data_IF_103867720337
#
_entry.id   IF_103867720337
#
_cell.length_a   1.000
_cell.length_b   1.000
_cell.length_c   1.000
_cell.angle_alpha   90.00
_cell.angle_beta   90.00
_cell.angle_gamma   90.00
#
_symmetry.space_group_name_H-M   'P 1'
#
loop_
_entity.id
_entity.type
_entity.pdbx_description
1 polymer ?
#
# COMPACT_ATOMS: atom_id res chain seq x y z
N UNK A 1 -39.03 16.80 -42.27
CA UNK A 1 -38.62 16.91 -41.14
C UNK A 1 -38.68 15.56 -40.81
N UNK A 2 -37.90 14.14 -41.09
CA UNK A 2 -38.22 12.62 -40.67
C UNK A 2 -37.79 12.64 -39.26
N UNK A 3 -38.25 12.12 -38.30
CA UNK A 3 -37.95 11.70 -36.92
C UNK A 3 -36.97 10.91 -36.94
N UNK A 4 -35.71 11.20 -35.93
CA UNK A 4 -34.55 10.10 -35.95
C UNK A 4 -35.06 9.20 -35.59
N UNK A 5 -35.00 7.69 -35.83
CA UNK A 5 -35.47 6.37 -35.61
C UNK A 5 -35.22 5.91 -34.23
N UNK A 6 -36.07 5.59 -33.10
CA UNK A 6 -35.47 5.64 -31.99
C UNK A 6 -34.89 3.94 -31.87
N UNK A 7 -34.66 2.91 -32.36
CA UNK A 7 -33.84 1.72 -32.82
C UNK A 7 -32.91 2.47 -33.17
N UNK A 8 -32.44 3.06 -33.99
CA UNK A 8 -31.12 3.55 -33.85
C UNK A 8 -30.57 4.58 -33.28
N UNK A 9 -31.10 5.17 -32.42
CA UNK A 9 -30.60 6.02 -30.86
C UNK A 9 -30.41 5.17 -30.04
N UNK A 10 -31.27 3.75 -29.86
CA UNK A 10 -31.01 3.16 -28.84
C UNK A 10 -29.75 2.21 -29.02
N UNK A 11 -29.30 1.78 -30.59
CA UNK A 11 -28.53 0.76 -30.51
C UNK A 11 -26.98 1.68 -30.01
N UNK A 12 -27.11 2.91 -30.50
CA UNK A 12 -26.35 3.75 -30.21
C UNK A 12 -25.73 4.34 -28.95
N UNK A 13 -26.75 4.53 -28.06
CA UNK A 13 -26.39 4.55 -26.43
C UNK A 13 -25.99 2.99 -25.96
N UNK A 14 -26.50 2.15 -26.59
CA UNK A 14 -26.04 0.83 -25.71
C UNK A 14 -24.84 0.61 -26.43
N UNK A 15 -24.17 0.58 -27.24
CA UNK A 15 -22.76 0.29 -28.28
C UNK A 15 -21.88 1.47 -27.16
N UNK A 16 -22.26 3.01 -27.17
CA UNK A 16 -21.38 4.11 -26.26
C UNK A 16 -20.91 2.95 -24.41
N UNK A 17 -22.04 2.75 -23.96
CA UNK A 17 -21.82 2.32 -22.64
C UNK A 17 -21.20 0.96 -22.53
N UNK A 18 -21.37 0.05 -23.82
CA UNK A 18 -20.57 -0.71 -23.98
C UNK A 18 -18.93 -0.72 -23.90
N UNK A 19 -18.32 0.03 -24.41
CA UNK A 19 -16.95 1.03 -24.93
C UNK A 19 -16.49 1.60 -23.81
N UNK A 20 -17.78 2.21 -22.64
CA UNK A 20 -17.27 2.85 -21.52
C UNK A 20 -16.95 1.82 -20.51
N UNK A 21 -17.97 0.93 -20.46
CA UNK A 21 -17.36 0.02 -19.62
C UNK A 21 -15.99 -0.93 -20.15
N UNK A 22 -15.84 -1.24 -20.94
CA UNK A 22 -14.88 -1.98 -21.49
C UNK A 22 -13.26 -0.98 -21.35
N UNK A 23 -13.54 0.35 -21.34
CA UNK A 23 -12.36 1.52 -21.20
C UNK A 23 -12.54 1.24 -19.52
N UNK A 24 -13.37 1.49 -18.96
CA UNK A 24 -13.21 1.36 -17.23
C UNK A 24 -12.27 0.07 -16.70
N UNK A 25 -12.89 -1.31 -17.17
CA UNK A 25 -12.11 -2.54 -17.03
C UNK A 25 -10.52 -2.72 -17.43
N UNK A 26 -10.36 -1.69 -18.34
CA UNK A 26 -8.74 -1.60 -18.81
C UNK A 26 -8.15 -0.90 -17.73
N UNK A 27 -8.75 0.60 -17.52
CA UNK A 27 -8.28 1.11 -16.62
C UNK A 27 -7.95 0.56 -15.04
N UNK A 28 -8.93 -0.24 -14.32
CA UNK A 28 -9.07 -0.90 -12.93
C UNK A 28 -7.45 -2.23 -13.43
N UNK A 29 -7.58 -2.42 -14.82
CA UNK A 29 -6.67 -4.00 -14.58
C UNK A 29 -5.31 -3.44 -14.68
N UNK A 30 -5.13 -2.58 -15.32
CA UNK A 30 -3.90 -1.65 -15.33
C UNK A 30 -3.17 -0.51 -14.08
N UNK A 31 -4.28 -0.55 -13.54
CA UNK A 31 -4.37 -0.02 -12.06
C UNK A 31 -4.07 -0.73 -11.44
N UNK A 32 -5.19 -1.78 -10.94
CA UNK A 32 -4.74 -3.25 -9.74
C UNK A 32 -3.09 -4.03 -10.38
N UNK A 33 -2.64 -4.25 -11.88
CA UNK A 33 -1.58 -4.61 -12.01
C UNK A 33 -0.61 -3.97 -11.16
N UNK A 34 -0.39 -2.41 -11.47
CA UNK A 34 0.79 -1.65 -11.27
C UNK A 34 0.53 -1.50 -9.48
N UNK A 35 -0.78 -1.57 -9.24
CA UNK A 35 -0.72 -1.23 -7.26
C UNK A 35 -0.27 -2.59 -6.50
N UNK A 36 -0.16 -3.70 -7.13
CA UNK A 36 0.22 -4.93 -6.89
C UNK A 36 1.82 -4.96 -6.86
N UNK A 37 2.48 -4.27 -7.76
CA UNK A 37 3.87 -4.79 -7.96
C UNK A 37 4.33 -3.87 -7.22
N UNK A 38 3.70 -2.59 -6.79
CA UNK A 38 4.15 -1.43 -6.15
C UNK A 38 4.20 -2.15 -4.30
N UNK A 39 2.98 -3.03 -3.93
CA UNK A 39 2.68 -3.78 -3.03
C UNK A 39 4.00 -4.31 -2.79
N UNK A 40 3.94 -5.60 -3.61
CA UNK A 40 5.04 -6.86 -3.38
C UNK A 40 6.64 -6.06 -2.94
N UNK A 41 6.85 -4.89 -4.06
CA UNK A 41 8.04 -4.18 -3.77
C UNK A 41 8.18 -3.45 -2.01
N UNK A 42 7.11 -2.79 -1.89
CA UNK A 42 6.70 -2.26 -0.85
C UNK A 42 7.23 -3.23 1.10
N UNK A 43 5.87 -4.37 0.69
CA UNK A 43 6.37 -5.25 1.33
C UNK A 43 7.73 -6.15 1.67
N UNK A 44 8.58 -6.42 0.40
CA UNK A 44 9.92 -6.63 -0.07
C UNK A 44 10.72 -5.83 0.81
N UNK A 45 10.96 -4.33 0.76
CA UNK A 45 11.41 -3.17 1.77
C UNK A 45 11.03 -3.35 3.12
N UNK A 46 9.74 -3.87 3.80
CA UNK A 46 9.53 -3.58 4.93
C UNK A 46 9.58 -5.01 6.07
N UNK A 47 9.37 -5.81 4.95
CA UNK A 47 10.26 -6.95 5.88
C UNK A 47 11.61 -7.64 5.96
N UNK A 48 12.17 -6.98 4.92
CA UNK A 48 13.89 -7.22 4.58
C UNK A 48 14.15 -5.74 6.17
N UNK A 49 13.71 -4.71 6.23
CA UNK A 49 14.09 -3.81 6.97
C UNK A 49 14.13 -4.29 8.49
N UNK A 50 12.92 -5.47 8.54
CA UNK A 50 12.58 -5.96 9.84
C UNK A 50 13.11 -7.03 10.23
N UNK A 51 13.89 -7.79 9.21
CA UNK A 51 15.21 -8.65 9.19
C UNK A 51 16.31 -8.02 9.75
N UNK A 52 16.35 -6.51 9.55
CA UNK A 52 17.90 -6.08 10.20
C UNK A 52 17.39 -6.09 11.16
N UNK A 53 16.01 -5.25 11.72
CA UNK A 53 16.26 -5.15 13.14
C UNK A 53 16.07 -5.83 14.12
N UNK A 54 15.44 -7.11 13.76
CA UNK A 54 15.72 -8.38 14.28
C UNK A 54 17.22 -9.22 14.59
N UNK A 55 17.83 -9.01 13.56
CA UNK A 55 18.98 -9.28 13.54
C UNK A 55 19.86 -8.99 14.53
N UNK A 56 19.43 -7.26 14.67
CA UNK A 56 20.72 -6.33 15.22
C UNK A 56 20.96 -7.03 16.95
N UNK A 57 22.01 -6.64 17.13
CA UNK A 57 22.49 -7.53 18.45
C UNK A 57 22.67 -6.25 19.53
N UNK A 58 22.31 -6.38 20.80
CA UNK A 58 22.68 -5.62 21.95
C UNK A 58 24.01 -4.78 21.48
N UNK A 59 25.06 -5.77 21.70
CA UNK A 59 26.52 -5.25 21.31
C UNK A 59 26.62 -4.62 20.16
N UNK A 60 25.83 -4.70 19.20
CA UNK A 60 26.33 -3.76 18.21
C UNK A 60 25.68 -2.43 18.75
N UNK A 61 24.98 -2.42 19.17
CA UNK A 61 24.33 -1.08 19.68
C UNK A 61 25.05 -0.09 20.21
N UNK A 62 25.66 -0.80 21.50
CA UNK A 62 25.89 -0.47 22.81
C UNK A 62 28.09 -0.30 22.54
N UNK A 63 28.66 -1.40 21.43
CA UNK A 63 29.49 -1.30 21.53
C UNK A 63 30.13 -0.53 20.48
N UNK A 64 29.12 -0.37 19.12
CA UNK A 64 29.41 0.28 17.94
C UNK A 64 30.64 -0.01 17.02
N UNK A 65 31.27 -1.21 17.27
CA UNK A 65 32.45 -1.32 16.76
C UNK A 65 32.33 -2.42 15.14
N UNK A 66 31.23 -2.57 15.05
CA UNK A 66 30.95 -3.83 14.14
C UNK A 66 29.79 -3.05 13.65
N UNK A 67 29.60 -3.07 12.11
CA UNK A 67 28.82 -2.42 11.28
C UNK A 67 27.40 -3.35 11.09
N UNK A 68 26.72 -2.87 10.85
CA UNK A 68 25.42 -4.11 10.33
C UNK A 68 26.01 -4.34 8.87
N UNK A 69 26.05 -5.95 9.17
CA UNK A 69 25.80 -6.56 8.17
C UNK A 69 24.23 -7.00 7.61
N UNK A 70 24.28 -6.23 6.07
CA UNK A 70 22.78 -6.54 5.27
C UNK A 70 22.51 -8.12 5.00
N UNK A 71 20.80 -8.70 5.23
CA UNK A 71 20.78 -9.35 5.00
C UNK A 71 20.48 -9.88 2.74
N UNK A 72 21.45 -11.00 3.00
CA UNK A 72 21.02 -10.99 1.39
C UNK A 72 22.36 -10.08 0.18
N UNK A 73 22.57 -9.30 0.83
CA UNK A 73 24.03 -8.17 0.40
C UNK A 73 25.47 -7.91 1.14
N UNK A 74 26.16 -8.91 0.84
CA UNK A 74 27.47 -8.84 1.40
C UNK A 74 27.67 -7.46 1.33
N UNK A 75 27.37 -6.71 2.14
CA UNK A 75 27.47 -5.44 2.24
C UNK A 75 27.70 -4.80 3.32
N UNK A 76 28.53 -4.12 4.38
CA UNK A 76 28.75 -3.80 5.63
C UNK A 76 28.26 -2.21 5.69
N UNK A 77 27.31 -1.37 6.21
CA UNK A 77 27.25 -0.33 6.31
C UNK A 77 27.49 0.04 8.02
N UNK A 78 27.62 1.28 7.93
CA UNK A 78 27.47 2.06 9.73
C UNK A 78 25.67 1.91 10.26
N UNK A 79 26.17 1.46 11.46
CA UNK A 79 24.65 1.45 12.23
C UNK A 79 23.90 2.67 12.35
N UNK A 80 24.79 3.10 12.60
CA UNK A 80 23.86 4.94 13.03
C UNK A 80 23.68 5.46 11.69
N UNK A 81 23.97 5.19 10.48
CA UNK A 81 23.88 5.54 9.17
C UNK A 81 22.86 4.55 8.59
N UNK A 82 22.49 3.02 9.04
CA UNK A 82 21.06 2.50 8.33
C UNK A 82 20.39 3.54 9.28
N UNK A 83 20.30 3.41 10.67
CA UNK A 83 18.80 3.70 11.35
C UNK A 83 18.43 5.32 11.07
N UNK A 84 18.96 6.22 10.63
CA UNK A 84 18.83 7.40 10.36
C UNK A 84 18.31 7.64 8.82
N UNK A 85 18.71 6.66 7.73
CA UNK A 85 18.20 6.53 6.07
C UNK A 85 17.00 5.96 6.19
N UNK A 86 16.93 4.72 6.71
CA UNK A 86 16.08 3.94 6.58
C UNK A 86 14.73 4.46 7.15
N UNK A 87 14.60 4.97 7.69
CA UNK A 87 13.15 5.82 7.99
C UNK A 87 12.63 6.67 6.76
N UNK A 88 13.55 7.14 6.30
CA UNK A 88 13.48 8.18 4.53
C UNK A 88 12.60 7.07 3.63
N UNK A 89 13.63 6.45 3.76
CA UNK A 89 13.14 5.19 2.40
C UNK A 89 11.43 4.70 2.64
N UNK A 90 11.52 3.86 3.96
CA UNK A 90 9.99 3.56 4.12
C UNK A 90 8.91 4.60 4.28
N UNK A 91 9.10 5.60 4.24
CA UNK A 91 8.22 6.87 4.21
C UNK A 91 8.06 7.27 2.80
N UNK A 92 8.94 7.36 2.25
CA UNK A 92 8.86 7.72 0.85
C UNK A 92 8.24 7.10 -0.57
N UNK A 93 8.40 5.08 0.31
CA UNK A 93 7.81 3.76 -0.33
C UNK A 93 6.12 4.34 0.40
N UNK A 94 6.15 4.35 1.54
CA UNK A 94 4.73 4.08 1.79
C UNK A 94 3.44 5.20 1.31
N UNK A 95 3.66 6.38 1.27
CA UNK A 95 3.59 7.28 1.03
C UNK A 95 2.85 6.98 -0.51
N UNK A 96 4.42 6.96 -0.75
CA UNK A 96 3.85 6.59 -3.16
C UNK A 96 2.62 5.26 -2.74
N UNK A 97 3.23 4.33 -1.92
CA UNK A 97 2.15 3.33 -2.20
C UNK A 97 0.31 3.90 -1.70
N UNK A 98 0.66 4.24 -0.55
CA UNK A 98 -0.81 4.95 -0.09
C UNK A 98 -1.67 5.70 -1.12
N UNK A 99 -0.87 6.48 -1.76
CA UNK A 99 -0.94 7.90 -3.19
C UNK A 99 -1.68 6.84 -4.27
N UNK A 100 -1.01 5.66 -4.34
CA UNK A 100 -1.75 4.95 -5.65
C UNK A 100 -2.51 4.33 -5.44
N UNK A 101 -2.90 4.10 -4.16
CA UNK A 101 -4.14 3.05 -3.21
C UNK A 101 -4.80 4.02 -3.55
N UNK A 102 -5.29 5.40 -2.78
CA UNK A 102 -6.16 6.13 -3.19
C UNK A 102 -6.64 6.37 -4.63
N UNK A 103 -5.83 6.79 -5.00
CA UNK A 103 -6.08 7.07 -6.89
C UNK A 103 -6.69 5.71 -7.47
N UNK A 104 -6.55 4.37 -7.13
CA UNK A 104 -6.94 3.17 -7.13
C UNK A 104 -8.21 2.75 -6.67
N UNK A 105 -8.61 3.48 -5.36
CA UNK A 105 -9.67 3.56 -4.99
C UNK A 105 -10.83 4.13 -6.17
N UNK A 106 -10.46 5.72 -5.88
CA UNK A 106 -11.53 6.07 -6.89
C UNK A 106 -11.60 5.56 -8.66
N UNK A 107 -10.66 4.83 -8.98
CA UNK A 107 -10.71 3.99 -10.48
C UNK A 107 -11.89 2.98 -10.40
N UNK A 108 -11.53 2.16 -8.73
CA UNK A 108 -11.96 0.88 -8.89
C UNK A 108 -13.63 1.72 -8.57
N UNK A 109 -13.80 2.36 -7.48
CA UNK A 109 -15.56 3.09 -7.24
C UNK A 109 -16.04 3.21 -8.74
N UNK A 110 -15.34 4.12 -9.45
CA UNK A 110 -16.36 4.32 -10.66
C UNK A 110 -16.39 3.28 -11.62
N UNK A 111 -15.31 2.62 -12.14
CA UNK A 111 -15.73 1.13 -12.12
C UNK A 111 -16.73 0.19 -11.75
N UNK A 112 -16.65 0.19 -10.55
CA UNK A 112 -18.14 -0.26 -10.02
C UNK A 112 -19.36 0.27 -10.08
N UNK A 113 -19.57 1.34 -9.85
CA UNK A 113 -20.45 2.12 -10.45
C UNK A 113 -21.16 2.59 -11.70
N UNK A 114 -20.43 1.89 -12.74
CA UNK A 114 -20.55 1.67 -14.17
C UNK A 114 -21.43 0.08 -14.21
N UNK A 115 -20.75 -0.92 -13.32
CA UNK A 115 -21.81 -2.22 -13.51
C UNK A 115 -23.07 -2.04 -13.31
N UNK A 116 -24.33 -2.46 -13.43
CA UNK A 116 -25.46 -2.38 -13.35
C UNK A 116 -26.09 -3.21 -12.27
N UNK A 117 -26.59 -2.44 -11.10
CA UNK A 117 -26.20 -2.97 -9.45
C UNK A 117 -25.34 -2.67 -8.73
N UNK A 118 -24.89 -2.25 -9.35
CA UNK A 118 -23.40 -1.90 -8.42
C UNK A 118 -22.04 -3.36 -7.44
N UNK A 119 -23.20 -4.16 -8.00
CA UNK A 119 -22.42 -5.63 -7.50
C UNK A 119 -21.52 -6.03 -8.68
N UNK A 120 -20.18 -6.97 -8.31
CA UNK A 120 -19.38 -7.26 -9.13
C UNK A 120 -18.86 -8.92 -8.51
N UNK A 121 -19.19 -9.46 -9.42
CA UNK A 121 -19.42 -10.96 -9.02
C UNK A 121 -17.82 -11.35 -9.03
N UNK A 122 -17.28 -11.88 -7.77
CA UNK A 122 -15.72 -12.18 -7.50
C UNK A 122 -15.25 -12.84 -8.76
N UNK A 123 -15.41 -13.23 -9.93
CA UNK A 123 -14.95 -14.00 -10.99
C UNK A 123 -14.36 -12.31 -12.14
N UNK A 124 -15.04 -11.35 -11.65
CA UNK A 124 -14.58 -10.43 -12.01
C UNK A 124 -13.63 -9.42 -11.42
N UNK A 125 -13.56 -9.80 -10.19
CA UNK A 125 -12.28 -9.21 -9.17
C UNK A 125 -10.92 -9.38 -9.52
N UNK A 126 -10.33 -8.47 -10.24
CA UNK A 126 -9.14 -8.71 -10.32
C UNK A 126 -8.00 -9.22 -9.01
N UNK A 127 -7.06 -10.05 -9.15
CA UNK A 127 -6.21 -10.65 -8.25
C UNK A 127 -5.28 -9.43 -7.61
N UNK A 128 -6.28 -8.74 -6.83
CA UNK A 128 -4.99 -7.64 -5.90
C UNK A 128 -5.85 -7.63 -4.26
N UNK A 129 -5.57 -7.90 -3.20
CA UNK A 129 -6.26 -7.89 -2.11
C UNK A 129 -6.89 -6.75 -1.74
N UNK A 130 -6.66 -5.66 -1.88
CA UNK A 130 -7.14 -4.17 -1.96
C UNK A 130 -8.42 -4.48 -2.64
N UNK A 131 -8.64 -5.02 -3.97
CA UNK A 131 -9.77 -5.27 -4.28
C UNK A 131 -10.86 -5.78 -4.09
N UNK A 132 -10.17 -7.16 -3.19
CA UNK A 132 -11.57 -8.27 -2.80
C UNK A 132 -12.00 -7.61 -1.02
N UNK A 133 -10.67 -6.74 0.00
CA UNK A 133 -11.00 -6.02 0.45
C UNK A 133 -12.54 -4.92 0.43
N UNK A 134 -12.45 -4.56 -0.88
CA UNK A 134 -13.16 -3.00 -0.90
C UNK A 134 -14.60 -4.03 -1.62
N UNK A 135 -14.83 -4.79 -2.80
CA UNK A 135 -15.77 -5.47 -3.73
C UNK A 135 -15.98 -6.36 -3.32
N UNK A 136 -15.27 -7.49 -2.18
CA UNK A 136 -16.15 -8.80 -2.01
C UNK A 136 -16.71 -8.72 -0.81
N UNK A 137 -18.68 -8.93 -1.24
CA UNK A 137 -19.24 -8.25 0.09
C UNK A 137 -19.64 -10.29 0.51
N UNK A 138 -19.76 -11.32 0.06
CA UNK A 138 -20.48 -12.39 0.36
C UNK A 138 -18.99 -13.48 0.97
N UNK A 139 -17.63 -12.77 0.62
CA UNK A 139 -16.49 -14.12 0.73
C UNK A 139 -16.67 -14.52 1.87
N UNK A 140 -16.08 -16.04 2.19
CA UNK A 140 -16.22 -16.65 3.49
C UNK A 140 -15.32 -16.10 3.75
N UNK A 141 -14.19 -15.43 3.96
CA UNK A 141 -12.83 -14.86 4.23
C UNK A 141 -12.66 -13.47 4.22
N UNK A 142 -14.12 -12.50 3.80
CA UNK A 142 -14.39 -11.39 4.29
C UNK A 142 -13.60 -10.81 5.34
N UNK A 143 -13.59 -10.99 6.36
CA UNK A 143 -13.06 -10.55 7.66
C UNK A 143 -11.77 -10.34 7.26
N UNK A 144 -11.51 -11.60 7.43
CA UNK A 144 -9.60 -11.55 7.19
C UNK A 144 -9.02 -11.14 5.96
N UNK A 145 -10.00 -11.05 4.71
CA UNK A 145 -9.37 -10.12 3.52
C UNK A 145 -8.76 -8.81 4.32
N UNK A 146 -10.06 -8.47 4.80
CA UNK A 146 -10.43 -6.63 5.57
C UNK A 146 -9.20 -6.43 6.43
N UNK A 147 -9.11 -7.41 7.45
CA UNK A 147 -7.76 -7.33 8.66
C UNK A 147 -6.46 -7.54 7.64
N UNK A 148 -6.14 -8.04 6.86
CA UNK A 148 -4.53 -8.63 6.22
C UNK A 148 -4.78 -7.37 5.57
N UNK A 149 -5.85 -6.58 4.45
CA UNK A 149 -5.30 -5.93 3.65
C UNK A 149 -5.40 -4.08 4.45
N UNK A 150 -5.79 -3.93 6.01
CA UNK A 150 -5.53 -3.20 6.60
C UNK A 150 -4.26 -2.77 7.32
N UNK A 151 -4.16 -3.91 8.06
CA UNK A 151 -2.79 -4.63 8.27
C UNK A 151 -1.45 -4.40 7.33
N UNK A 152 -1.64 -5.03 6.34
CA UNK A 152 -0.50 -4.77 5.14
C UNK A 152 -0.39 -3.99 4.64
N UNK A 153 -1.34 -3.13 4.00
CA UNK A 153 -1.40 -2.16 3.26
C UNK A 153 -0.88 -0.78 4.30
N UNK A 154 -1.65 -0.32 5.45
CA UNK A 154 -1.70 0.78 6.27
C UNK A 154 -0.57 0.46 7.71
N UNK A 155 -0.50 -0.53 8.71
CA UNK A 155 -0.24 -0.59 9.71
C UNK A 155 1.30 -1.30 9.59
N UNK A 156 1.42 -1.88 8.34
CA UNK A 156 2.45 -2.30 8.43
C UNK A 156 4.05 -1.38 8.52
N UNK A 157 4.22 -0.56 7.99
CA UNK A 157 5.09 0.55 7.76
C UNK A 157 4.74 1.45 9.15
N UNK A 158 4.11 1.84 9.59
CA UNK A 158 4.48 2.77 11.01
C UNK A 158 4.55 1.57 12.09
N UNK A 159 4.32 0.49 11.76
CA UNK A 159 4.86 -0.87 12.70
C UNK A 159 6.28 -0.64 12.63
N UNK A 160 6.83 -1.04 11.56
CA UNK A 160 8.23 -0.87 11.02
C UNK A 160 9.15 0.19 11.41
N UNK A 161 8.46 1.51 11.54
CA UNK A 161 9.13 2.53 12.00
C UNK A 161 9.45 2.61 13.96
N UNK A 162 8.17 2.07 14.03
CA UNK A 162 8.00 1.93 15.80
C UNK A 162 9.04 1.00 16.26
N UNK A 163 9.28 -0.31 15.28
CA UNK A 163 10.07 -1.37 15.95
C UNK A 163 11.57 -0.67 15.58
N UNK A 164 11.81 0.78 14.51
CA UNK A 164 13.43 0.94 14.70
C UNK A 164 13.72 1.67 15.52
N UNK A 165 12.29 2.33 16.16
CA UNK A 165 12.51 3.20 17.00
C UNK A 165 12.92 2.47 18.48
N UNK A 166 12.22 1.60 19.07
CA UNK A 166 12.40 0.87 19.81
C UNK A 166 13.80 0.54 19.90
N UNK A 167 14.20 -0.30 18.84
CA UNK A 167 15.48 -0.75 18.63
C UNK A 167 16.56 0.16 18.96
N UNK A 168 16.59 0.90 18.47
CA UNK A 168 17.45 2.66 17.88
C UNK A 168 17.79 3.13 19.92
N UNK A 169 16.47 3.42 20.68
CA UNK A 169 16.41 3.60 21.37
C UNK A 169 17.54 3.66 22.81
N UNK A 170 18.05 2.37 22.59
CA UNK A 170 19.12 1.20 23.57
C UNK A 170 20.38 2.34 23.52
N UNK A 171 20.50 2.97 22.54
CA UNK A 171 21.60 3.36 21.80
C UNK A 171 22.12 5.34 22.81
N UNK A 172 20.22 5.70 23.49
CA UNK A 172 20.58 6.39 23.69
C UNK A 172 20.73 8.15 23.06
N UNK A 173 20.76 8.26 21.88
CA UNK A 173 21.23 9.24 21.12
C UNK A 173 19.76 9.59 21.05
N UNK A 174 19.88 10.79 21.57
CA UNK A 174 18.68 12.04 21.09
C UNK A 174 18.13 12.31 19.80
N UNK A 175 19.35 12.77 19.42
CA UNK A 175 19.24 13.31 17.86
C UNK A 175 18.50 12.43 17.16
N UNK A 176 18.79 11.20 16.62
CA UNK A 176 18.60 10.21 15.97
C UNK A 176 17.40 9.82 16.41
N UNK A 177 16.98 9.57 17.90
CA UNK A 177 15.75 9.10 18.22
C UNK A 177 14.43 10.06 17.76
N UNK A 178 14.69 11.54 18.01
CA UNK A 178 13.57 12.39 18.20
C UNK A 178 13.49 12.37 16.44
N UNK A 179 14.27 12.12 15.61
CA UNK A 179 14.42 11.42 13.91
C UNK A 179 13.61 10.80 13.93
N UNK A 180 13.49 9.29 14.47
CA UNK A 180 12.74 8.59 14.14
C UNK A 180 11.47 8.79 14.53
N UNK A 181 11.34 9.06 15.73
CA UNK A 181 9.85 9.30 16.43
C UNK A 181 9.02 10.32 14.98
N UNK A 182 9.78 11.45 14.60
CA UNK A 182 9.01 12.26 13.95
C UNK A 182 8.81 11.52 12.58
N UNK A 183 9.35 10.90 12.24
CA UNK A 183 9.34 9.76 10.88
C UNK A 183 7.71 8.98 11.33
N UNK A 184 8.01 8.22 12.45
CA UNK A 184 6.95 7.27 13.07
C UNK A 184 5.82 8.23 13.03
N UNK A 185 5.62 9.41 13.87
CA UNK A 185 4.21 10.02 14.07
C UNK A 185 3.91 10.82 12.79
N UNK A 186 4.62 11.03 11.70
CA UNK A 186 4.11 11.57 10.42
C UNK A 186 3.58 10.33 9.37
N UNK A 187 4.22 9.26 9.68
CA UNK A 187 4.01 8.16 8.85
C UNK A 187 2.27 7.62 9.48
N UNK A 188 2.27 7.64 11.10
CA UNK A 188 1.09 7.35 11.44
C UNK A 188 -0.20 8.29 10.66
N UNK A 189 -0.07 9.75 10.75
CA UNK A 189 -0.91 10.61 10.25
C UNK A 189 -1.20 10.33 8.80
N UNK A 190 0.58 10.07 8.04
CA UNK A 190 -0.28 9.73 6.89
C UNK A 190 -1.50 8.25 6.75
N UNK A 191 -1.03 7.51 7.79
CA UNK A 191 -2.32 6.32 7.23
C UNK A 191 -3.46 6.47 7.89
N UNK A 192 -3.45 7.68 9.18
CA UNK A 192 -4.64 8.27 9.44
C UNK A 192 -5.79 9.16 8.20
N UNK A 193 -4.80 9.58 8.02
CA UNK A 193 -5.77 10.63 6.54
C UNK A 193 -6.39 9.73 5.31
N UNK A 194 -5.12 8.66 4.96
CA UNK A 194 -5.33 8.10 3.82
C UNK A 194 -6.63 7.09 3.91
N UNK A 195 -6.33 6.57 5.48
CA UNK A 195 -7.71 6.03 5.81
C UNK A 195 -8.75 6.44 6.35
N UNK A 196 -9.04 7.83 6.24
CA UNK A 196 -10.52 8.43 6.55
C UNK A 196 -10.77 8.46 4.82
N UNK A 197 -9.84 8.64 4.24
CA UNK A 197 -9.99 9.41 2.53
C UNK A 197 -11.04 8.46 2.10
N UNK A 198 -10.67 6.74 2.03
CA UNK A 198 -10.63 5.51 1.32
C UNK A 198 -12.19 4.59 2.17
N UNK A 199 -12.33 5.33 3.25
CA UNK A 199 -13.83 4.80 4.67
C UNK A 199 -15.30 5.61 3.66
#
# INVERSE_FOLDING_TARGET
MTAPNKTLIARKTGQTKADELARLDKIVENSSEKNRNFFIVYLGLLVYVQAIIFSTTDLQLLVSTDGLKLPLIDLNVPLVGFYVVVPIFVIALHFNFLQNLESHHYKLMQWQAAHMGGIIPRSRIYPFLFNYAILEKDGQFQRLVGMANSFLCYYLAPITLGLLLIRFSDQQDFMVTAWQYLFFVFDSYLVWKFGVAIR
#
